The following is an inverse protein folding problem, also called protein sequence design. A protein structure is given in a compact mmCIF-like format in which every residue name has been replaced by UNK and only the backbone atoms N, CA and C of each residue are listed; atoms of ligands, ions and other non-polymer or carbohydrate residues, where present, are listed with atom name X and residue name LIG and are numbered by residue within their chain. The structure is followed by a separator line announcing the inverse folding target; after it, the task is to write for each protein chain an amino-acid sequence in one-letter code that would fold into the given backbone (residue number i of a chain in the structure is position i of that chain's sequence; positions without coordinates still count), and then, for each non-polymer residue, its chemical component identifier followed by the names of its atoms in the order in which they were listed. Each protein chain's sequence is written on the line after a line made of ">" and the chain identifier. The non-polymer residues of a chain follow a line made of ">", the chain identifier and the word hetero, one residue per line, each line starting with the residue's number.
data_IF_887696139571
#
_entry.id   IF_887696139571
#
_cell.length_a   1.000
_cell.length_b   1.000
_cell.length_c   1.000
_cell.angle_alpha   90.00
_cell.angle_beta   90.00
_cell.angle_gamma   90.00
#
_symmetry.space_group_name_H-M   'P 1'
#
loop_
_entity.id
_entity.type
_entity.pdbx_description
1 polymer ?
#
# COMPACT_ATOMS: atom_id res chain seq x y z
N UNK A 1 48.53 -40.34 -0.10
CA UNK A 1 47.19 -39.59 -0.64
C UNK A 1 47.33 -38.68 0.34
N UNK A 2 47.10 -37.40 -0.19
CA UNK A 2 46.78 -36.51 1.10
C UNK A 2 46.09 -35.59 0.34
N UNK A 3 44.60 -34.91 1.36
CA UNK A 3 44.22 -34.29 1.31
C UNK A 3 43.32 -33.40 0.61
N UNK A 4 42.41 -33.90 -0.57
CA UNK A 4 41.98 -32.42 -1.57
C UNK A 4 40.24 -32.10 -1.32
N UNK A 5 39.95 -32.79 -0.26
CA UNK A 5 38.42 -32.82 -0.17
C UNK A 5 37.60 -31.69 0.91
N UNK A 6 38.64 -31.11 1.20
CA UNK A 6 37.83 -29.84 2.57
C UNK A 6 37.86 -28.42 1.42
N UNK A 7 38.56 -28.56 0.72
CA UNK A 7 38.80 -27.05 -0.62
C UNK A 7 37.11 -26.88 -1.63
N UNK A 8 36.99 -28.16 -1.68
CA UNK A 8 36.09 -28.03 -2.93
C UNK A 8 34.14 -27.51 -1.75
N UNK A 9 34.28 -28.24 -0.42
CA UNK A 9 33.18 -28.24 -0.27
C UNK A 9 32.74 -26.52 0.49
N UNK A 10 33.78 -25.72 0.84
CA UNK A 10 33.82 -24.47 1.44
C UNK A 10 34.09 -23.38 0.00
N UNK A 11 34.24 -24.10 -1.49
CA UNK A 11 34.46 -23.24 -2.60
C UNK A 11 32.88 -23.57 -3.07
N UNK A 12 31.89 -24.51 -2.87
CA UNK A 12 30.82 -24.61 -3.21
C UNK A 12 29.47 -24.03 -1.99
N UNK A 13 30.05 -24.05 -0.72
CA UNK A 13 29.42 -22.95 0.44
C UNK A 13 29.88 -21.73 -0.15
N UNK A 14 30.94 -21.26 -0.78
CA UNK A 14 30.83 -19.78 -1.20
C UNK A 14 30.03 -19.56 -2.65
N UNK A 15 29.87 -20.41 -3.04
CA UNK A 15 29.48 -20.60 -4.54
C UNK A 15 28.01 -20.41 -4.78
N UNK A 16 27.32 -20.94 -3.60
CA UNK A 16 25.96 -21.00 -3.12
C UNK A 16 25.37 -20.43 -2.07
N UNK A 17 26.25 -19.48 -1.21
CA UNK A 17 26.37 -18.58 -0.37
C UNK A 17 26.27 -17.15 -0.62
N UNK A 18 27.01 -17.21 -2.06
CA UNK A 18 27.38 -15.91 -2.79
C UNK A 18 26.25 -15.31 -3.89
N UNK A 19 25.59 -16.01 -4.67
CA UNK A 19 24.95 -16.16 -5.57
C UNK A 19 22.93 -15.69 -5.62
N UNK A 20 22.19 -15.71 -4.69
CA UNK A 20 21.40 -15.11 -4.26
C UNK A 20 21.14 -13.84 -3.18
N UNK A 21 21.62 -12.91 -3.26
CA UNK A 21 21.01 -11.60 -3.23
C UNK A 21 19.17 -11.73 -3.72
N UNK A 22 18.36 -12.26 -3.18
CA UNK A 22 17.18 -12.37 -3.54
C UNK A 22 16.62 -10.37 -4.30
N UNK A 23 16.11 -10.63 -5.09
CA UNK A 23 15.74 -9.47 -5.03
C UNK A 23 14.16 -9.27 -5.25
N UNK A 24 14.04 -8.54 -4.32
CA UNK A 24 12.46 -8.06 -3.78
C UNK A 24 11.89 -7.79 -5.19
N UNK A 25 11.99 -7.11 -6.25
CA UNK A 25 11.44 -6.88 -7.85
C UNK A 25 10.70 -8.10 -7.95
N UNK A 26 9.43 -9.11 -8.06
CA UNK A 26 8.96 -9.64 -8.65
C UNK A 26 9.61 -10.03 -9.81
N UNK A 27 9.17 -10.86 -10.71
CA UNK A 27 9.38 -11.36 -12.14
C UNK A 27 8.67 -10.32 -12.91
N UNK A 28 7.96 -9.97 -13.02
CA UNK A 28 7.16 -9.22 -13.73
C UNK A 28 7.44 -7.74 -13.94
N UNK A 29 8.02 -7.61 -12.37
CA UNK A 29 8.32 -5.72 -12.42
C UNK A 29 9.87 -5.50 -13.77
N UNK A 30 9.08 -4.95 -15.06
CA UNK A 30 10.46 -5.00 -16.07
C UNK A 30 9.82 -3.65 -16.90
N UNK A 31 10.86 -3.43 -17.88
CA UNK A 31 10.31 -1.81 -18.77
C UNK A 31 9.27 -2.43 -19.29
N UNK A 32 8.32 -1.45 -19.35
CA UNK A 32 6.72 -1.26 -20.78
C UNK A 32 5.96 -1.86 -19.87
N UNK A 33 5.89 -2.66 -18.26
CA UNK A 33 5.06 -2.87 -17.40
C UNK A 33 4.24 -1.90 -17.06
N UNK A 34 2.80 -2.07 -16.66
CA UNK A 34 2.23 -1.07 -16.17
C UNK A 34 0.39 -1.61 -15.18
N UNK A 35 0.66 -1.40 -14.32
CA UNK A 35 -0.41 -1.64 -13.05
C UNK A 35 -0.98 -0.63 -12.62
N UNK A 36 -2.78 -0.67 -12.76
CA UNK A 36 -3.74 0.53 -12.82
C UNK A 36 -4.55 -0.21 -11.61
N UNK A 37 -4.77 0.81 -10.71
CA UNK A 37 -5.97 1.07 -9.49
C UNK A 37 -6.66 1.85 -9.57
N UNK A 38 -8.29 1.25 -9.43
CA UNK A 38 -9.18 2.00 -9.37
C UNK A 38 -10.24 2.28 -8.26
N UNK A 39 -10.71 3.52 -7.62
CA UNK A 39 -11.75 3.70 -6.65
C UNK A 39 -13.10 4.21 -7.86
N UNK A 40 -14.04 3.49 -7.84
CA UNK A 40 -15.20 3.94 -9.03
C UNK A 40 -16.29 4.16 -7.91
N UNK A 41 -16.98 4.98 -8.73
CA UNK A 41 -18.65 5.23 -8.43
C UNK A 41 -19.28 4.78 -8.57
N UNK A 42 -20.33 4.49 -7.62
CA UNK A 42 -21.48 3.31 -7.89
C UNK A 42 -22.52 3.64 -7.25
N UNK A 43 -23.69 3.94 -8.38
CA UNK A 43 -25.18 4.89 -8.13
C UNK A 43 -25.67 3.94 -7.02
N UNK A 44 -25.64 2.53 -7.13
CA UNK A 44 -26.90 1.67 -6.07
C UNK A 44 -26.17 2.90 -4.29
N UNK A 45 -24.85 2.67 -4.58
CA UNK A 45 -24.87 2.84 -3.26
C UNK A 45 -24.90 4.24 -2.76
N UNK A 46 -24.77 5.10 -3.46
CA UNK A 46 -25.34 6.78 -3.46
C UNK A 46 -26.59 7.08 -3.08
N UNK A 47 -27.57 6.18 -3.58
CA UNK A 47 -28.97 6.02 -3.68
C UNK A 47 -28.90 5.75 -2.40
N UNK A 48 -28.43 4.59 -1.90
CA UNK A 48 -28.56 4.33 -0.59
C UNK A 48 -28.37 5.08 0.47
N UNK A 49 -27.23 5.99 0.00
CA UNK A 49 -27.00 7.39 1.45
C UNK A 49 -27.83 7.91 1.36
N UNK A 50 -28.32 8.35 -0.25
CA UNK A 50 -29.34 9.50 0.05
C UNK A 50 -30.53 9.50 1.15
N UNK A 51 -30.92 7.89 0.98
CA UNK A 51 -32.00 7.37 1.38
C UNK A 51 -32.36 7.05 2.74
N UNK A 52 -30.66 7.30 3.62
CA UNK A 52 -30.12 7.77 5.12
C UNK A 52 -30.76 9.08 5.06
N UNK A 53 -30.72 10.13 4.44
CA UNK A 53 -30.55 11.80 4.72
C UNK A 53 -28.96 11.85 4.52
N UNK A 54 -28.31 11.43 3.63
CA UNK A 54 -27.08 12.08 3.65
C UNK A 54 -27.04 12.54 2.18
N UNK A 55 -26.83 13.96 2.70
CA UNK A 55 -26.91 15.37 1.76
C UNK A 55 -25.61 15.18 0.42
N UNK A 56 -24.29 15.28 1.26
CA UNK A 56 -23.13 14.59 0.90
C UNK A 56 -22.88 13.48 -0.19
N UNK A 57 -22.60 13.82 -1.33
CA UNK A 57 -22.22 12.23 -2.72
C UNK A 57 -21.25 11.93 -1.96
N UNK A 58 -20.97 10.48 -1.56
CA UNK A 58 -19.80 9.91 -1.00
C UNK A 58 -19.05 10.20 -1.99
N UNK A 59 -17.69 10.55 -1.23
CA UNK A 59 -16.27 10.77 -1.75
C UNK A 59 -15.36 9.36 -2.57
N UNK A 60 -15.05 9.22 -3.71
CA UNK A 60 -13.98 8.54 -4.48
C UNK A 60 -12.74 8.53 -3.53
N UNK A 61 -11.92 9.96 -3.40
CA UNK A 61 -10.76 10.33 -3.51
C UNK A 61 -10.97 11.51 -2.12
N UNK A 62 -10.19 11.71 -0.99
CA UNK A 62 -9.89 12.44 -0.35
C UNK A 62 -8.41 13.00 -0.42
N UNK A 63 -7.44 13.88 -0.89
CA UNK A 63 -6.17 13.57 -1.02
C UNK A 63 -5.91 14.90 -0.59
N UNK A 64 -4.41 14.66 -0.19
CA UNK A 64 -4.15 16.21 0.32
C UNK A 64 -2.34 16.44 -0.35
N UNK A 65 -1.97 17.49 -0.99
CA UNK A 65 -1.06 17.69 -2.06
C UNK A 65 -0.29 18.54 -2.19
N UNK A 66 0.99 18.69 -1.42
CA UNK A 66 1.98 19.67 -1.50
C UNK A 66 2.21 20.29 -2.98
N UNK A 67 2.01 21.29 -3.30
CA UNK A 67 2.65 21.96 -4.84
C UNK A 67 3.36 23.41 -4.32
N UNK A 68 4.27 23.40 -4.92
CA UNK A 68 4.95 24.54 -4.84
C UNK A 68 4.48 25.18 -3.70
N UNK A 69 4.35 24.79 -2.58
CA UNK A 69 5.03 25.20 -0.62
C UNK A 69 3.61 25.52 -0.59
N UNK A 70 2.23 25.61 -1.57
CA UNK A 70 0.73 25.21 -0.76
C UNK A 70 0.20 23.90 -0.68
N UNK A 71 -0.41 23.60 0.15
CA UNK A 71 -1.26 22.45 0.52
C UNK A 71 -2.69 22.61 -0.33
N UNK A 72 -3.01 21.54 -0.70
CA UNK A 72 -4.32 21.47 -1.51
C UNK A 72 -4.71 20.75 -1.02
N UNK A 73 -6.14 20.69 -0.53
CA UNK A 73 -7.85 19.64 -0.15
C UNK A 73 -8.26 19.04 -1.33
N UNK A 74 -8.40 17.84 -1.54
CA UNK A 74 -8.72 17.77 -3.01
C UNK A 74 -9.88 16.27 -3.13
N UNK A 75 -10.95 16.71 -3.14
CA UNK A 75 -11.95 15.72 -3.06
C UNK A 75 -12.50 15.44 -4.55
N UNK A 76 -12.47 14.06 -4.96
CA UNK A 76 -12.91 13.67 -5.79
C UNK A 76 -14.76 13.02 -5.56
N UNK A 77 -15.94 12.98 -6.62
CA UNK A 77 -16.82 12.30 -6.10
C UNK A 77 -17.20 11.72 -7.50
N UNK A 78 -16.11 11.30 -8.83
CA UNK A 78 -16.11 10.60 -10.02
C UNK A 78 -15.11 9.76 -9.69
N UNK A 79 -15.40 8.96 -11.37
CA UNK A 79 -14.00 7.97 -10.62
C UNK A 79 -12.84 8.07 -10.55
N UNK A 80 -11.85 7.26 -10.13
CA UNK A 80 -10.37 7.89 -9.77
C UNK A 80 -9.47 6.39 -10.63
N UNK A 81 -8.14 6.92 -10.97
CA UNK A 81 -7.31 6.26 -11.41
C UNK A 81 -6.17 6.41 -11.16
N UNK A 82 -5.13 5.40 -10.31
CA UNK A 82 -3.97 5.34 -10.08
C UNK A 82 -3.50 4.55 -10.54
N UNK A 83 -2.49 4.99 -12.04
CA UNK A 83 -1.28 4.56 -12.83
C UNK A 83 0.35 3.95 -12.59
N UNK A 84 0.57 2.97 -13.01
CA UNK A 84 2.27 2.89 -12.91
C UNK A 84 2.82 2.29 -13.80
N UNK A 85 3.71 3.11 -14.38
CA UNK A 85 4.74 2.33 -15.39
C UNK A 85 5.78 2.55 -15.40
N UNK A 86 6.76 1.17 -15.31
CA UNK A 86 7.93 0.67 -15.33
C UNK A 86 8.24 1.19 -16.71
N UNK A 87 9.12 2.36 -16.53
CA UNK A 87 9.44 3.68 -17.91
C UNK A 87 11.26 2.28 -18.29
N UNK A 88 12.15 2.26 -16.80
CA UNK A 88 13.44 2.09 -17.32
C UNK A 88 13.49 1.23 -16.05
N UNK A 89 14.69 0.10 -16.36
CA UNK A 89 15.44 -0.84 -15.68
C UNK A 89 17.53 -0.50 -16.04
N UNK A 90 17.73 0.00 -14.51
CA UNK A 90 18.99 0.38 -14.59
C UNK A 90 19.89 -1.21 -13.76
N UNK A 91 19.46 -2.30 -14.09
CA UNK A 91 19.94 -3.35 -12.91
C UNK A 91 20.01 -3.32 -11.55
N UNK A 92 19.91 -2.27 -10.73
CA UNK A 92 19.86 -1.80 -9.58
C UNK A 92 18.37 -0.91 -9.28
N UNK A 93 18.19 -0.34 -9.72
CA UNK A 93 16.39 0.44 -9.42
C UNK A 93 16.14 -0.07 -11.20
N UNK A 94 14.08 0.17 -10.48
CA UNK A 94 13.75 0.75 -11.75
C UNK A 94 12.75 2.05 -11.45
N UNK A 95 12.68 2.42 -12.39
CA UNK A 95 12.66 4.09 -13.13
C UNK A 95 10.80 3.39 -13.03
N UNK A 96 10.03 4.24 -12.66
CA UNK A 96 8.75 4.42 -12.19
C UNK A 96 7.96 6.17 -12.45
N UNK A 97 7.08 5.93 -13.62
CA UNK A 97 5.92 6.97 -13.47
C UNK A 97 4.83 6.73 -12.96
N UNK A 98 3.97 7.58 -12.35
CA UNK A 98 2.72 7.31 -12.04
C UNK A 98 1.94 8.39 -12.78
N UNK A 99 0.31 8.40 -12.52
CA UNK A 99 -0.37 9.34 -13.28
C UNK A 99 -1.93 9.23 -12.15
N UNK A 100 -2.18 9.92 -11.14
CA UNK A 100 -3.17 9.74 -10.77
C UNK A 100 -4.45 10.79 -11.50
N UNK A 101 -5.41 10.19 -12.44
CA UNK A 101 -6.39 10.85 -12.46
C UNK A 101 -8.01 10.63 -11.50
N UNK A 102 -8.63 11.57 -11.84
CA UNK A 102 -10.03 11.75 -10.92
C UNK A 102 -10.81 12.39 -11.86
N UNK A 103 -11.99 12.79 -11.49
CA UNK A 103 -12.84 13.22 -12.11
C UNK A 103 -14.18 13.71 -11.56
N UNK A 104 -14.65 14.66 -11.53
CA UNK A 104 -15.67 15.52 -10.83
C UNK A 104 -14.95 16.08 -9.43
N UNK A 105 -13.96 16.45 -9.19
CA UNK A 105 -12.73 17.05 -8.39
C UNK A 105 -12.97 18.48 -8.13
N UNK A 106 -13.22 19.22 -6.78
CA UNK A 106 -12.92 19.93 -5.98
C UNK A 106 -11.44 20.29 -4.99
N UNK A 107 -10.80 21.15 -5.75
CA UNK A 107 -10.00 21.54 -5.39
C UNK A 107 -10.06 23.13 -4.16
N UNK A 108 -9.76 23.01 -2.66
CA UNK A 108 -9.61 23.90 -2.24
C UNK A 108 -8.12 23.77 -1.41
N UNK A 109 -8.05 25.27 -1.45
CA UNK A 109 -6.59 26.00 -0.33
C UNK A 109 -6.72 27.23 -0.01
N UNK A 110 -6.04 27.51 1.18
CA UNK A 110 -5.95 28.58 1.88
C UNK A 110 -4.48 29.34 1.96
N UNK A 111 -4.39 30.22 1.27
CA UNK A 111 -3.10 30.71 1.01
C UNK A 111 -3.36 32.23 1.48
N UNK A 112 -2.71 33.23 1.90
CA UNK A 112 -1.79 34.19 2.42
C UNK A 112 -2.37 35.03 1.36
N UNK A 113 -3.38 36.33 1.70
CA UNK A 113 -3.82 37.07 0.81
C UNK A 113 -2.87 38.19 0.42
N UNK A 114 -2.41 38.33 -0.83
CA UNK A 114 -1.82 38.51 -1.92
C UNK A 114 -0.44 37.82 -2.21
N UNK A 115 -1.14 36.60 -2.18
CA UNK A 115 0.12 34.92 -2.54
C UNK A 115 -0.40 34.72 -3.57
N UNK A 116 0.32 34.56 -5.31
CA UNK A 116 -0.33 33.98 -6.22
C UNK A 116 -0.81 32.45 -5.91
N UNK A 117 -1.82 32.02 -6.56
CA UNK A 117 -1.84 30.78 -6.24
C UNK A 117 -1.63 29.60 -7.54
N UNK A 118 -1.10 28.79 -7.09
CA UNK A 118 0.06 28.20 -7.45
C UNK A 118 -0.77 27.00 -8.88
N UNK A 119 -1.21 27.49 -9.61
CA UNK A 119 -2.23 26.81 -10.39
C UNK A 119 -1.53 25.25 -10.92
N UNK A 120 -1.59 23.96 -10.60
CA UNK A 120 -1.28 22.87 -11.32
C UNK A 120 -1.93 21.99 -12.10
N UNK A 121 -3.65 22.67 -12.69
CA UNK A 121 -4.24 22.03 -13.27
C UNK A 121 -4.67 22.77 -14.69
N UNK A 122 -5.23 21.33 -15.72
CA UNK A 122 -5.57 22.65 -16.80
C UNK A 122 -6.70 23.32 -16.76
N UNK A 123 -6.88 24.85 -16.87
CA UNK A 123 -7.84 25.56 -16.88
C UNK A 123 -8.85 25.23 -18.30
N UNK A 124 -8.80 24.27 -19.01
CA UNK A 124 -10.04 23.68 -19.57
C UNK A 124 -10.59 22.95 -19.21
N UNK A 125 -10.20 22.48 -17.69
CA UNK A 125 -10.78 21.75 -16.93
C UNK A 125 -11.78 21.81 -15.46
N UNK A 126 -11.68 23.35 -15.51
CA UNK A 126 -12.15 24.08 -14.72
C UNK A 126 -13.45 24.58 -15.13
N UNK A 127 -14.42 23.93 -13.96
CA UNK A 127 -15.98 24.65 -14.46
C UNK A 127 -16.13 26.08 -13.37
N UNK A 128 -15.56 25.74 -12.45
CA UNK A 128 -15.86 27.31 -11.64
C UNK A 128 -15.29 27.48 -10.59
N UNK A 129 -14.89 28.51 -10.64
CA UNK A 129 -13.92 29.41 -8.88
C UNK A 129 -14.58 29.99 -8.45
N UNK A 130 -14.08 30.07 -7.18
CA UNK A 130 -14.72 30.83 -6.17
C UNK A 130 -13.54 31.08 -5.02
N UNK A 131 -13.17 32.39 -4.39
CA UNK A 131 -12.40 32.86 -3.42
C UNK A 131 -13.61 33.52 -2.72
N UNK A 132 -12.95 33.08 -1.44
CA UNK A 132 -14.03 33.76 -0.35
C UNK A 132 -12.72 34.25 1.20
N UNK A 133 -12.63 35.43 1.63
CA UNK A 133 -11.81 35.86 2.50
C UNK A 133 -12.52 34.60 3.71
N UNK A 134 -11.36 33.93 4.43
CA UNK A 134 -11.77 33.38 5.38
C UNK A 134 -12.27 34.13 6.53
N UNK A 135 -12.91 33.91 7.68
CA UNK A 135 -13.04 34.25 9.06
C UNK A 135 -11.83 35.20 9.65
N UNK A 136 -10.62 34.83 9.43
CA UNK A 136 -9.67 35.29 9.98
C UNK A 136 -8.38 36.43 9.22
N UNK A 137 -8.23 36.99 9.60
CA UNK A 137 -7.70 38.02 9.03
C UNK A 137 -6.63 37.86 8.20
N UNK A 138 -6.47 37.98 7.04
CA UNK A 138 -4.63 37.71 5.67
C UNK A 138 -4.86 36.87 5.27
N UNK A 139 -5.66 36.16 5.16
CA UNK A 139 -5.52 35.13 4.56
C UNK A 139 -6.98 34.50 3.30
N UNK A 140 -7.00 34.17 1.84
CA UNK A 140 -8.09 33.82 1.10
C UNK A 140 -8.21 32.41 1.06
N UNK A 141 -9.58 31.77 1.17
CA UNK A 141 -9.88 30.61 0.59
C UNK A 141 -10.65 30.42 -0.65
N UNK A 142 -9.68 29.86 -1.54
CA UNK A 142 -9.83 29.56 -2.97
C UNK A 142 -10.36 27.94 -2.95
N UNK A 143 -11.26 28.25 -4.02
CA UNK A 143 -12.25 26.33 -4.19
C UNK A 143 -12.62 26.44 -5.71
N UNK A 144 -11.74 25.11 -6.02
CA UNK A 144 -12.00 25.57 -7.93
C UNK A 144 -12.72 24.09 -7.70
N UNK A 145 -13.46 24.02 -8.88
CA UNK A 145 -14.91 22.82 -8.77
C UNK A 145 -14.16 22.22 -10.27
N UNK A 146 -13.88 20.97 -10.82
CA UNK A 146 -13.41 20.69 -12.05
C UNK A 146 -13.98 19.56 -12.87
N UNK A 147 -14.03 19.34 -14.03
CA UNK A 147 -14.33 17.88 -15.04
C UNK A 147 -13.27 16.88 -14.17
N UNK A 148 -12.45 17.04 -14.50
CA UNK A 148 -10.79 16.13 -14.02
C UNK A 148 -9.92 16.63 -14.31
N UNK A 149 -8.68 16.29 -13.09
CA UNK A 149 -7.82 16.25 -12.52
C UNK A 149 -6.73 15.75 -12.88
N UNK A 150 -5.46 15.18 -13.27
CA UNK A 150 -4.22 14.88 -13.39
C UNK A 150 -3.00 15.05 -12.48
N UNK A 151 -2.57 14.29 -12.04
CA UNK A 151 -1.50 14.47 -11.23
C UNK A 151 -0.80 13.46 -11.77
N UNK A 152 0.75 13.72 -12.40
CA UNK A 152 1.97 13.12 -12.37
C UNK A 152 3.05 12.78 -11.69
N UNK A 153 4.46 12.29 -11.47
CA UNK A 153 5.48 11.93 -11.02
C UNK A 153 6.08 10.89 -11.61
N UNK A 154 7.52 10.81 -11.08
CA UNK A 154 8.41 10.32 -11.40
C UNK A 154 9.29 9.79 -10.40
N UNK A 155 9.10 8.49 -10.41
CA UNK A 155 10.83 7.80 -9.11
C UNK A 155 11.07 6.82 -9.35
N UNK A 156 12.23 6.31 -8.18
CA UNK A 156 13.04 5.01 -8.30
C UNK A 156 12.18 3.80 -7.39
N UNK A 157 12.55 2.63 -7.52
CA UNK A 157 12.13 1.53 -6.62
C UNK A 157 13.55 0.96 -7.14
N UNK A 158 14.14 0.61 -5.59
CA UNK A 158 15.38 -0.37 -5.57
C UNK A 158 14.44 -1.77 -5.41
N UNK A 159 15.38 -2.57 -6.10
CA UNK A 159 15.08 -3.76 -6.64
C UNK A 159 15.25 -4.93 -5.71
N UNK A 160 16.48 -4.86 -4.48
CA UNK A 160 16.22 -5.36 -3.67
C UNK A 160 15.57 -5.74 -2.24
N UNK A 161 14.94 -4.64 -2.92
CA UNK A 161 14.11 -4.24 -1.08
C UNK A 161 13.02 -3.19 -0.81
N UNK A 162 12.32 -3.20 -2.35
CA UNK A 162 11.43 -2.43 -2.55
C UNK A 162 11.20 -1.05 -2.50
N UNK A 163 12.30 -0.60 -1.95
CA UNK A 163 12.65 0.87 -1.77
C UNK A 163 12.25 2.12 -2.68
N UNK A 164 11.28 3.17 -2.05
CA UNK A 164 10.65 3.86 -3.18
C UNK A 164 11.59 5.43 -3.29
N UNK A 165 12.51 5.42 -3.77
CA UNK A 165 13.49 6.72 -3.82
C UNK A 165 12.83 7.66 -4.90
N UNK A 166 12.54 9.15 -4.06
CA UNK A 166 12.27 10.20 -4.94
C UNK A 166 13.11 10.66 -5.92
N UNK A 167 12.93 11.70 -7.15
CA UNK A 167 14.14 12.23 -7.34
C UNK A 167 14.85 13.22 -6.92
N UNK A 168 14.25 13.55 -5.21
CA UNK A 168 15.36 14.53 -4.71
C UNK A 168 16.30 13.45 -4.53
N UNK A 169 15.83 12.03 -4.01
CA UNK A 169 17.28 11.26 -3.49
C UNK A 169 16.91 10.64 -2.30
N UNK A 170 15.54 10.80 -1.71
CA UNK A 170 15.15 10.45 -0.46
C UNK A 170 14.24 9.46 -0.90
N UNK A 171 14.56 8.50 0.51
CA UNK A 171 13.90 6.90 0.84
C UNK A 171 12.26 7.67 0.85
N UNK A 172 10.90 7.47 0.90
CA UNK A 172 9.95 7.39 0.97
C UNK A 172 8.78 6.07 1.81
N UNK A 173 9.48 5.22 1.41
CA UNK A 173 9.28 4.06 2.20
C UNK A 173 9.34 2.59 1.26
N UNK A 174 9.01 1.71 1.20
CA UNK A 174 8.26 0.61 0.20
C UNK A 174 7.41 0.66 -0.43
N UNK A 175 7.48 0.32 -1.88
CA UNK A 175 6.42 0.25 -3.05
C UNK A 175 5.31 -0.59 -2.53
N UNK A 176 4.20 -0.11 -2.84
CA UNK A 176 2.72 -0.94 -2.35
C UNK A 176 2.54 -1.72 -3.63
N UNK A 177 3.33 -1.32 -5.15
CA UNK A 177 3.10 -2.33 -6.00
C UNK A 177 3.21 -3.59 -6.12
N UNK A 178 3.86 -3.88 -5.34
CA UNK A 178 4.24 -5.95 -4.76
C UNK A 178 4.80 -5.99 -3.71
N UNK A 179 4.40 -6.90 -2.90
CA UNK A 179 4.88 -7.21 -1.73
C UNK A 179 5.81 -9.04 -1.64
N UNK A 180 6.90 -9.31 -1.56
CA UNK A 180 7.99 -10.30 -0.97
C UNK A 180 7.82 -10.31 0.79
N UNK A 181 7.18 -11.72 0.69
CA UNK A 181 7.30 -12.36 2.17
C UNK A 181 8.93 -12.16 2.43
N UNK A 182 9.59 -12.80 1.43
CA UNK A 182 11.15 -12.92 2.03
C UNK A 182 12.08 -11.98 2.30
N UNK A 183 11.81 -10.61 1.78
CA UNK A 183 12.21 -9.44 2.01
C UNK A 183 13.03 -9.21 3.73
N UNK A 184 14.09 -8.54 3.23
CA UNK A 184 14.52 -8.13 5.08
C UNK A 184 13.62 -6.60 4.75
N UNK A 185 12.98 -6.17 5.45
CA UNK A 185 12.81 -4.67 5.81
C UNK A 185 13.49 -3.70 6.61
N UNK A 186 14.24 -4.58 7.80
CA UNK A 186 14.48 -4.03 8.28
C UNK A 186 13.78 -3.06 9.15
N UNK A 187 14.58 -1.64 10.04
CA UNK A 187 13.90 -1.07 10.63
C UNK A 187 13.21 0.34 9.90
N UNK A 188 13.44 0.24 8.39
CA UNK A 188 13.27 1.19 8.16
C UNK A 188 11.89 1.36 7.74
N UNK A 189 11.41 2.15 7.60
CA UNK A 189 9.68 2.82 7.79
C UNK A 189 8.75 1.82 6.35
N UNK A 190 7.80 1.26 6.33
CA UNK A 190 7.16 0.71 5.09
C UNK A 190 6.65 2.25 4.49
N UNK A 191 6.13 2.27 5.26
CA UNK A 191 6.03 4.41 4.94
C UNK A 191 6.19 5.55 5.87
N UNK A 192 6.82 6.06 5.63
CA UNK A 192 7.16 7.69 5.94
C UNK A 192 5.74 8.14 6.09
N UNK A 193 5.85 8.73 6.91
CA UNK A 193 4.17 9.69 6.95
C UNK A 193 4.79 10.97 7.63
N UNK A 194 5.67 11.10 7.74
CA UNK A 194 6.39 12.43 7.94
C UNK A 194 6.22 13.77 7.46
N UNK A 195 5.35 15.06 7.73
CA UNK A 195 5.08 15.46 8.83
C UNK A 195 3.04 15.51 9.65
N UNK A 196 2.53 14.17 8.28
CA UNK A 196 1.28 14.27 8.83
C UNK A 196 1.01 13.00 9.89
N UNK A 197 1.48 11.91 9.90
CA UNK A 197 1.42 11.31 10.98
C UNK A 197 2.96 10.50 11.29
N UNK A 198 3.15 9.58 12.46
CA UNK A 198 4.22 8.60 12.49
C UNK A 198 3.73 7.66 11.40
N UNK A 199 5.47 7.25 11.00
CA UNK A 199 5.76 6.68 10.12
C UNK A 199 5.14 4.96 10.42
N UNK A 200 5.01 4.74 9.44
CA UNK A 200 4.30 2.24 9.70
C UNK A 200 5.10 1.90 9.54
N UNK A 201 5.12 0.99 10.11
CA UNK A 201 6.53 -0.72 10.11
C UNK A 201 5.29 -1.95 10.12
N UNK A 202 6.07 -2.45 9.18
CA UNK A 202 5.60 -3.59 8.64
C UNK A 202 5.78 -4.77 10.42
N UNK A 203 4.23 -5.47 10.51
CA UNK A 203 4.35 -5.74 11.89
C UNK A 203 4.18 -7.13 11.27
N UNK A 204 3.84 -7.58 10.58
CA UNK A 204 3.38 -9.17 9.70
C UNK A 204 2.51 -9.38 8.33
N UNK A 205 2.38 -10.46 8.07
CA UNK A 205 1.84 -10.59 6.93
C UNK A 205 0.21 -11.92 7.91
N UNK A 206 -0.99 -12.20 7.18
CA UNK A 206 -1.99 -12.99 7.37
C UNK A 206 -2.61 -13.10 6.49
N UNK A 207 -2.51 -14.66 6.39
CA UNK A 207 -3.02 -15.06 5.14
C UNK A 207 -5.02 -15.07 5.16
N UNK A 208 -5.45 -14.37 4.11
CA UNK A 208 -6.82 -14.86 4.17
C UNK A 208 -7.40 -16.32 3.23
N UNK A 209 -8.24 -17.29 3.93
CA UNK A 209 -8.66 -18.05 2.77
C UNK A 209 -10.06 -17.46 2.30
N UNK A 210 -10.20 -16.75 1.66
CA UNK A 210 -11.13 -16.13 0.79
C UNK A 210 -10.76 -15.60 -0.67
N UNK A 211 -11.37 -15.54 -1.59
CA UNK A 211 -11.42 -15.54 -2.77
C UNK A 211 -11.71 -13.51 -2.68
N UNK A 212 -10.87 -12.68 -3.44
CA UNK A 212 -10.60 -11.17 -3.51
C UNK A 212 -10.92 -11.02 -5.00
N UNK A 213 -12.13 -10.69 -5.21
CA UNK A 213 -12.24 -10.00 -6.50
C UNK A 213 -12.12 -8.75 -6.28
N UNK A 214 -11.34 -8.32 -7.61
CA UNK A 214 -10.88 -6.91 -8.07
C UNK A 214 -11.48 -7.01 -9.76
N UNK A 215 -11.09 -5.38 -10.21
CA UNK A 215 -11.61 -5.19 -11.37
C UNK A 215 -11.27 -5.79 -12.48
N UNK A 216 -9.63 -6.28 -12.37
CA UNK A 216 -9.24 -6.91 -13.09
C UNK A 216 -9.56 -8.67 -13.44
N UNK A 217 -9.34 -9.22 -11.93
CA UNK A 217 -9.73 -10.63 -12.08
C UNK A 217 -10.48 -10.85 -10.71
N UNK A 218 -10.37 -12.13 -10.65
CA UNK A 218 -10.90 -13.13 -9.46
C UNK A 218 -9.49 -13.48 -8.61
N UNK A 219 -8.76 -13.64 -7.66
CA UNK A 219 -7.63 -14.58 -6.84
C UNK A 219 -8.11 -15.12 -6.12
N UNK A 220 -7.53 -16.83 -6.46
CA UNK A 220 -7.78 -17.33 -5.02
C UNK A 220 -7.37 -17.30 -3.75
N UNK A 221 -7.67 -18.12 -3.10
CA UNK A 221 -7.04 -18.48 -1.35
C UNK A 221 -5.52 -19.02 -1.78
N UNK A 222 -4.72 -18.75 -0.96
CA UNK A 222 -4.99 -17.52 0.37
C UNK A 222 -4.71 -15.96 -0.50
N UNK A 223 -5.33 -15.39 -0.04
CA UNK A 223 -4.57 -13.85 -0.11
C UNK A 223 -3.91 -13.46 0.81
N UNK A 224 -2.32 -13.18 0.70
CA UNK A 224 -1.95 -12.30 1.42
C UNK A 224 -2.80 -10.94 1.86
N UNK A 225 -2.02 -10.55 3.21
CA UNK A 225 -2.69 -9.31 3.63
C UNK A 225 -1.32 -8.55 4.74
N UNK A 226 -1.02 -7.34 3.98
CA UNK A 226 0.18 -6.88 4.75
C UNK A 226 -0.04 -5.95 5.54
N UNK A 227 0.25 -6.21 7.06
CA UNK A 227 -0.11 -5.20 8.06
C UNK A 227 0.61 -4.85 8.82
N UNK A 228 0.30 -2.92 8.58
CA UNK A 228 1.24 -1.87 9.00
C UNK A 228 0.51 -1.46 10.46
N UNK A 229 1.54 -0.91 11.07
CA UNK A 229 1.06 -0.50 12.44
C UNK A 229 2.59 1.03 12.96
N UNK A 230 1.87 1.65 13.76
CA UNK A 230 2.46 2.70 14.48
C UNK A 230 3.45 2.02 15.59
N UNK A 231 4.38 2.56 15.49
CA UNK A 231 5.45 2.05 16.83
C UNK A 231 5.10 2.99 17.51
N UNK A 232 5.05 4.40 17.75
CA UNK A 232 4.58 5.10 18.64
C UNK A 232 3.37 5.95 17.57
N UNK A 233 1.97 5.25 18.37
CA UNK A 233 0.85 5.48 18.16
C UNK A 233 0.51 7.23 17.86
N UNK A 234 -0.33 7.84 17.32
CA UNK A 234 -1.02 8.75 16.78
C UNK A 234 -1.42 9.49 16.23
N UNK A 235 -2.08 10.62 15.93
CA UNK A 235 -3.17 11.03 14.82
C UNK A 235 -2.89 11.61 13.63
N UNK A 236 -3.58 11.20 12.64
CA UNK A 236 -3.26 11.37 11.33
C UNK A 236 -3.38 13.30 11.50
N UNK A 237 -2.47 13.74 10.92
CA UNK A 237 -3.13 15.08 11.66
C UNK A 237 -2.05 16.41 10.26
N UNK A 238 -3.04 16.35 8.95
CA UNK A 238 -2.58 17.10 7.96
C UNK A 238 -2.60 18.90 8.15
N UNK A 239 -1.79 19.69 8.65
CA UNK A 239 -1.93 20.69 8.72
C UNK A 239 -1.11 21.54 8.30
N UNK A 240 -1.10 22.85 8.03
CA UNK A 240 -0.54 23.88 7.14
C UNK A 240 -0.54 25.55 7.72
N UNK A 241 0.52 26.07 7.52
CA UNK A 241 0.96 27.74 8.52
C UNK A 241 0.01 28.81 7.31
N UNK A 242 -0.79 29.69 8.05
CA UNK A 242 -0.86 30.81 7.08
C UNK A 242 -0.92 31.79 8.21
N UNK A 243 0.03 32.76 7.59
CA UNK A 243 0.63 33.73 8.88
C UNK A 243 1.85 33.25 9.87
N UNK A 244 1.37 32.93 11.11
CA UNK A 244 1.08 32.74 12.43
C UNK A 244 0.44 31.38 12.75
N UNK A 245 -0.50 31.18 12.54
CA UNK A 245 -1.32 30.43 12.55
C UNK A 245 -1.20 28.85 11.73
N UNK A 246 -1.35 27.84 12.68
CA UNK A 246 -1.32 26.15 12.17
C UNK A 246 -2.75 25.83 12.45
N UNK A 247 -3.36 25.79 11.03
CA UNK A 247 -4.74 25.62 10.36
C UNK A 247 -4.43 24.04 10.40
N UNK A 248 -5.29 22.96 10.43
CA UNK A 248 -5.32 21.36 10.41
C UNK A 248 -6.81 21.30 10.11
N UNK A 249 -6.75 21.35 9.07
CA UNK A 249 -8.29 20.68 8.02
C UNK A 249 -8.27 19.64 8.46
N UNK A 250 -7.58 18.69 8.74
CA UNK A 250 -7.69 17.48 8.78
C UNK A 250 -7.25 16.58 10.04
N UNK A 251 -7.78 15.79 10.58
CA UNK A 251 -7.50 14.87 11.65
C UNK A 251 -8.37 13.69 11.85
N UNK A 252 -7.39 12.90 12.45
CA UNK A 252 -7.93 11.24 12.74
C UNK A 252 -7.97 11.30 14.39
N UNK A 253 -9.42 11.23 14.92
CA UNK A 253 -9.65 10.74 16.41
C UNK A 253 -9.46 9.18 16.80
N UNK A 254 -7.82 9.12 17.55
CA UNK A 254 -7.63 7.54 17.85
C UNK A 254 -5.95 8.19 17.88
N UNK A 255 -5.36 7.12 18.43
CA UNK A 255 -3.99 6.47 19.18
C UNK A 255 -3.57 5.55 18.36
N UNK A 256 -4.51 4.38 17.72
CA UNK A 256 -3.16 3.50 16.61
C UNK A 256 -3.76 3.26 15.42
N UNK A 257 -3.21 4.12 14.28
CA UNK A 257 -3.24 3.75 12.83
C UNK A 257 -2.85 2.07 12.58
N UNK A 258 -3.64 1.21 12.29
CA UNK A 258 -3.28 -0.19 11.70
C UNK A 258 -3.69 -0.04 10.01
N UNK A 259 -2.97 0.22 9.27
CA UNK A 259 -2.90 0.25 8.18
C UNK A 259 -2.93 -0.92 7.11
N UNK A 260 -2.62 -1.48 5.62
CA UNK A 260 -2.34 -2.65 5.18
C UNK A 260 -2.38 -2.65 4.11
N UNK A 261 -2.26 -4.06 2.91
CA UNK A 261 -2.97 -4.02 2.29
C UNK A 261 -2.77 -5.49 1.80
N UNK A 262 -3.95 -5.82 0.49
CA UNK A 262 -3.95 -7.21 -0.10
C UNK A 262 -3.18 -7.31 -1.04
N UNK A 263 -2.33 -8.47 -1.39
CA UNK A 263 -1.41 -9.02 -2.48
C UNK A 263 -1.68 -10.80 -2.43
N UNK A 264 -1.45 -10.79 -4.06
CA UNK A 264 -1.68 -12.30 -4.35
C UNK A 264 0.14 -13.15 -3.93
N UNK A 265 -0.21 -14.22 -3.34
CA UNK A 265 1.22 -14.80 -2.53
C UNK A 265 1.64 -15.17 -3.91
N UNK A 266 1.55 -15.87 -4.65
CA UNK A 266 1.65 -16.71 -6.44
C UNK A 266 2.43 -15.29 -6.90
N UNK A 267 1.98 -14.32 -7.34
CA UNK A 267 2.81 -13.36 -8.14
C UNK A 267 3.48 -11.84 -7.37
N UNK A 268 2.81 -11.42 -5.98
CA UNK A 268 3.11 -10.95 -5.47
C UNK A 268 2.44 -9.11 -5.48
N UNK A 269 1.44 -9.61 -6.56
CA UNK A 269 1.19 -8.11 -6.88
C UNK A 269 -0.08 -7.52 -5.85
N UNK A 270 -0.15 -6.15 -5.96
CA UNK A 270 -1.09 -5.65 -4.65
C UNK A 270 -2.15 -5.60 -5.42
N UNK A 271 -3.65 -6.55 -4.87
CA UNK A 271 -5.08 -6.24 -4.58
C UNK A 271 -6.05 -5.48 -4.57
N UNK A 272 -5.87 -4.71 -3.18
CA UNK A 272 -6.09 -3.67 -2.85
C UNK A 272 -5.61 -3.46 -1.53
N UNK A 273 -5.51 -1.78 -1.73
CA UNK A 273 -5.14 -1.25 -0.36
C UNK A 273 -5.68 -0.35 0.76
N UNK A 274 -5.72 -0.42 1.67
CA UNK A 274 -6.14 0.18 3.05
C UNK A 274 -5.76 1.06 3.22
N UNK A 275 -6.08 1.77 2.56
CA UNK A 275 -5.55 3.32 2.16
C UNK A 275 -5.86 4.67 3.25
N UNK A 276 -5.97 4.45 4.31
CA UNK A 276 -5.96 5.44 5.17
C UNK A 276 -4.53 5.98 5.23
N UNK A 277 -3.44 5.73 4.32
CA UNK A 277 -2.48 6.25 4.11
C UNK A 277 -1.78 6.20 3.09
N UNK A 278 -1.59 7.21 1.83
CA UNK A 278 -0.92 7.28 0.67
C UNK A 278 0.41 5.78 0.61
N UNK A 279 0.51 5.31 -0.29
CA UNK A 279 1.62 4.42 -0.32
C UNK A 279 2.58 5.43 -0.66
N UNK A 280 3.97 5.18 -0.39
CA UNK A 280 5.06 5.54 -0.39
C UNK A 280 5.81 5.85 -2.02
N UNK A 281 5.27 5.27 -2.80
CA UNK A 281 5.29 5.41 -4.31
C UNK A 281 4.49 7.05 -5.06
N UNK A 282 3.42 7.37 -4.36
CA UNK A 282 2.62 8.95 -4.39
C UNK A 282 3.08 9.86 -3.74
N UNK A 283 3.95 9.52 -2.90
CA UNK A 283 4.83 10.98 -2.00
C UNK A 283 5.54 11.25 -2.42
N UNK A 284 6.29 10.74 -3.64
CA UNK A 284 7.51 11.27 -4.23
C UNK A 284 7.22 12.54 -4.74
N UNK A 285 5.65 12.61 -5.23
CA UNK A 285 5.31 13.69 -6.10
C UNK A 285 4.60 15.18 -4.70
N UNK A 286 4.65 14.77 -3.96
CA UNK A 286 4.56 15.82 -2.72
C UNK A 286 2.71 15.29 -2.08
N UNK A 287 2.23 14.11 -2.53
CA UNK A 287 0.86 13.62 -2.01
C UNK A 287 1.21 13.27 -0.38
N UNK A 288 0.84 13.93 0.49
CA UNK A 288 1.12 13.87 1.85
C UNK A 288 -0.15 12.97 2.54
N UNK A 289 -1.25 13.15 1.89
CA UNK A 289 -2.20 12.33 2.25
C UNK A 289 -3.16 11.73 1.23
N UNK A 290 -3.96 10.61 1.04
CA UNK A 290 -4.97 10.49 0.38
C UNK A 290 -5.62 9.21 1.01
N UNK A 291 -6.89 9.10 0.76
CA UNK A 291 -7.95 8.34 1.00
C UNK A 291 -9.05 7.66 -0.15
N UNK A 292 -8.77 6.38 -0.48
CA UNK A 292 -9.66 5.81 -1.84
C UNK A 292 -10.73 5.19 -1.30
N UNK A 293 -12.33 5.31 -1.97
CA UNK A 293 -13.61 5.02 -1.21
C UNK A 293 -14.19 3.87 -2.91
N UNK A 294 -13.66 2.71 -3.06
CA UNK A 294 -14.61 2.23 -4.04
C UNK A 294 -15.85 2.03 -3.82
N UNK A 295 -17.17 2.85 -4.03
CA UNK A 295 -18.79 2.57 -3.48
C UNK A 295 -18.80 1.53 -3.93
N UNK A 296 -18.40 0.31 -4.66
CA UNK A 296 -19.12 -0.97 -5.15
C UNK A 296 -18.60 -1.70 -4.03
N UNK A 297 -17.55 -1.62 -3.89
CA UNK A 297 -16.95 -2.00 -2.63
C UNK A 297 -17.45 -2.02 -1.05
N UNK A 298 -17.87 -0.26 -1.11
CA UNK A 298 -18.55 0.03 0.25
C UNK A 298 -19.88 -0.58 0.46
N UNK A 299 -20.62 -0.57 -0.83
CA UNK A 299 -22.10 -0.99 -1.46
C UNK A 299 -22.07 -2.37 -0.57
N UNK A 300 -21.56 -3.38 -1.40
CA UNK A 300 -20.83 -4.70 -1.09
C UNK A 300 -21.04 -5.08 0.63
N UNK A 301 -19.99 -4.76 1.53
CA UNK A 301 -19.15 -4.50 2.63
C UNK A 301 -20.39 -3.74 3.49
N UNK A 302 -21.18 -2.72 3.18
CA UNK A 302 -21.95 -2.39 4.27
C UNK A 302 -23.62 -2.43 3.80
N UNK A 303 -23.89 -2.88 3.19
CA UNK A 303 -25.65 -3.15 2.73
C UNK A 303 -25.60 -4.51 2.12
N UNK A 304 -24.78 -5.06 1.69
CA UNK A 304 -24.77 -6.76 1.26
C UNK A 304 -24.39 -7.71 2.38
N UNK A 305 -23.32 -7.18 3.10
CA UNK A 305 -22.11 -7.98 4.29
C UNK A 305 -21.79 -9.42 3.74
N UNK A 306 -21.37 -8.66 1.74
CA UNK A 306 -20.17 -9.17 0.98
C UNK A 306 -18.96 -8.53 1.31
N UNK A 307 -17.94 -9.01 1.58
CA UNK A 307 -16.39 -8.90 1.75
C UNK A 307 -15.59 -9.47 0.79
N UNK A 308 -16.25 -9.85 -0.41
CA UNK A 308 -15.23 -10.26 -1.71
C UNK A 308 -14.24 -9.12 -2.14
N UNK A 309 -15.14 -7.74 -2.35
CA UNK A 309 -14.52 -6.57 -3.09
C UNK A 309 -14.35 -5.90 -1.69
N UNK A 310 -13.26 -5.20 -1.78
CA UNK A 310 -12.53 -4.10 -0.96
C UNK A 310 -13.19 -2.74 -0.98
N UNK A 311 -13.70 -1.98 -0.32
CA UNK A 311 -13.99 -0.77 -0.24
C UNK A 311 -12.77 0.52 -0.52
N UNK A 312 -11.92 -0.10 -1.07
CA UNK A 312 -11.10 0.66 -1.73
C UNK A 312 -10.51 1.10 -2.53
N UNK A 313 -8.93 1.65 -3.20
CA UNK A 313 -8.40 1.01 -4.28
C UNK A 313 -8.23 -0.32 -4.84
N UNK A 314 -9.09 -0.17 -6.02
CA UNK A 314 -8.07 -2.07 -5.99
C UNK A 314 -7.51 -2.20 -7.67
N UNK A 315 -7.25 -3.55 -7.47
CA UNK A 315 -6.39 -3.93 -9.11
C UNK A 315 -7.45 -3.53 -10.32
N UNK A 316 -7.27 -2.30 -11.35
CA UNK A 316 -8.21 -2.76 -12.25
C UNK A 316 -7.57 -3.03 -13.65
N UNK A 317 -6.36 -2.56 -13.80
CA UNK A 317 -6.05 -3.19 -14.98
C UNK A 317 -4.66 -3.57 -15.06
N UNK A 318 -3.99 -4.02 -15.74
CA UNK A 318 -2.17 -4.48 -15.76
C UNK A 318 -1.90 -5.53 -17.04
N UNK A 319 -0.63 -5.26 -17.50
CA UNK A 319 0.11 -6.15 -18.50
C UNK A 319 0.83 -6.85 -18.05
N UNK A 320 0.92 -7.02 -16.88
CA UNK A 320 1.93 -7.76 -15.74
C UNK A 320 1.38 -9.34 -16.62
N UNK A 321 2.87 -9.96 -16.68
CA UNK A 321 2.30 -11.29 -16.62
C UNK A 321 2.33 -12.21 -15.41
N UNK A 322 1.19 -12.36 -14.97
CA UNK A 322 0.77 -12.75 -13.25
C UNK A 322 1.22 -14.37 -13.47
N UNK A 323 1.46 -14.35 -14.01
CA UNK A 323 1.26 -16.49 -14.15
C UNK A 323 0.31 -17.01 -14.56
N UNK A 324 0.02 -18.10 -14.99
CA UNK A 324 -0.95 -18.83 -14.42
C UNK A 324 -1.30 -19.41 -13.30
N UNK A 325 -2.18 -18.99 -12.30
CA UNK A 325 -2.06 -19.75 -10.69
C UNK A 325 -2.33 -20.87 -11.32
N UNK A 326 -0.98 -21.70 -11.34
CA UNK A 326 -0.99 -23.69 -10.67
C UNK A 326 -1.72 -23.44 -8.95
N UNK A 327 -2.73 -24.11 -9.00
CA UNK A 327 -3.65 -24.46 -7.57
C UNK A 327 -2.26 -25.78 -7.38
N UNK A 328 -0.91 -24.79 -6.43
CA UNK A 328 -0.55 -25.20 -5.71
C UNK A 328 -0.99 -25.74 -4.61
N UNK A 329 -1.25 -27.78 -4.68
CA UNK A 329 -1.71 -27.90 -3.40
C UNK A 329 -1.41 -27.67 -2.12
N UNK A 330 -1.16 -27.33 -1.35
CA UNK A 330 -0.37 -26.98 -0.36
C UNK A 330 -0.62 -28.76 0.64
N UNK A 331 -0.21 -29.58 0.21
CA UNK A 331 0.69 -30.73 1.15
C UNK A 331 0.67 -30.18 2.19
N UNK A 332 0.33 -30.09 3.39
CA UNK A 332 0.86 -29.67 4.71
C UNK A 332 1.75 -30.42 4.71
N UNK A 333 3.38 -30.27 4.34
CA UNK A 333 4.48 -30.73 4.55
C UNK A 333 4.56 -31.42 5.93
N UNK A 334 4.10 -32.53 6.19
CA UNK A 334 4.41 -33.54 7.59
C UNK A 334 6.14 -33.68 7.38
N UNK A 335 6.64 -32.75 7.79
CA UNK A 335 7.97 -32.62 7.83
C UNK A 335 8.66 -33.48 8.41
N UNK A 336 9.68 -34.30 8.15
CA UNK A 336 10.48 -35.38 8.91
C UNK A 336 10.85 -35.51 10.38
N UNK A 337 10.86 -34.24 10.61
CA UNK A 337 11.22 -33.95 12.34
C UNK A 337 9.90 -34.23 12.80
N UNK A 338 8.51 -34.23 12.73
CA UNK A 338 7.61 -34.60 13.09
C UNK A 338 7.42 -36.00 13.54
N UNK A 339 7.62 -36.76 12.63
CA UNK A 339 8.15 -38.13 13.19
C UNK A 339 9.47 -38.55 14.05
N UNK A 340 10.28 -37.97 14.20
CA UNK A 340 11.70 -37.87 14.56
C UNK A 340 11.03 -36.88 16.07
N UNK A 341 10.29 -36.48 16.26
CA UNK A 341 9.54 -35.88 17.45
C UNK A 341 8.83 -36.95 18.06
N UNK A 342 8.33 -37.57 17.26
CA UNK A 342 7.44 -38.40 17.76
C UNK A 342 7.99 -40.04 18.25
N UNK A 343 8.74 -40.34 17.64
CA UNK A 343 9.93 -41.65 17.93
C UNK A 343 10.41 -41.25 19.18
N UNK A 344 10.93 -39.70 19.60
CA UNK A 344 11.86 -39.35 20.65
C UNK A 344 10.82 -39.66 21.73
N UNK A 345 9.78 -39.39 22.11
CA UNK A 345 8.37 -39.55 22.42
C UNK A 345 8.37 -40.83 23.06
N UNK A 346 8.34 -41.69 22.18
CA UNK A 346 7.86 -42.81 22.50
C UNK A 346 9.34 -43.63 23.20
N UNK A 347 10.83 -43.14 22.50
CA UNK A 347 11.83 -43.60 23.23
C UNK A 347 11.95 -43.18 24.87
N UNK A 348 11.46 -42.13 24.91
CA UNK A 348 11.42 -41.52 26.27
C UNK A 348 10.38 -42.15 27.08
N UNK A 349 9.11 -42.28 26.77
CA UNK A 349 8.11 -42.88 27.33
C UNK A 349 8.65 -44.26 28.04
N UNK A 350 9.38 -45.36 26.86
CA UNK A 350 10.07 -46.27 27.00
C UNK A 350 11.00 -46.33 28.46
N UNK A 351 11.67 -45.67 28.35
CA UNK A 351 13.01 -45.23 29.48
C UNK A 351 12.54 -45.16 30.59
N UNK A 352 11.09 -43.98 30.48
CA UNK A 352 10.51 -44.08 32.00
C UNK A 352 9.68 -45.24 32.08
N UNK A 353 9.44 -45.86 31.32
CA UNK A 353 8.82 -47.39 31.76
C UNK A 353 10.07 -48.34 32.67
N UNK A 354 11.07 -47.91 32.07
CA UNK A 354 11.84 -49.42 32.42
C UNK A 354 12.68 -48.74 33.42
N UNK A 355 13.00 -47.30 33.76
CA UNK A 355 13.43 -46.83 34.98
C UNK A 355 12.00 -47.14 36.04
N UNK A 356 11.20 -47.16 35.88
CA UNK A 356 10.15 -47.52 36.80
C UNK A 356 9.67 -48.95 37.31
N UNK A 357 10.12 -49.64 36.43
CA UNK A 357 10.06 -50.96 37.00
C UNK A 357 11.27 -51.49 36.70
N UNK A 358 12.29 -50.54 37.20
CA UNK A 358 13.59 -51.36 37.88
C UNK A 358 13.66 -50.74 39.52
N UNK A 359 12.83 -50.17 39.55
CA UNK A 359 12.47 -49.78 40.97
C UNK A 359 11.79 -50.21 41.89
N UNK A 360 10.67 -51.40 40.81
CA UNK A 360 10.11 -52.15 41.81
C UNK A 360 10.64 -53.63 42.15
N UNK A 361 11.79 -53.65 41.38
CA UNK A 361 12.66 -54.88 41.55
C UNK A 361 13.93 -54.99 42.98
N UNK A 362 13.85 -53.92 43.42
CA UNK A 362 14.80 -54.32 44.37
C UNK A 362 13.92 -54.44 45.95
#
# INVERSE_FOLDING_TARGET
>A
MRNVIPSMLVAVFVLIGGLHSALAAPYWAKPGVYVEYAALTYEPYVQYKESLGVKERPMTMILFYNHSGALFNIHATGDVFLAFRIDSDNGTHLEVAFRLTAHNVTVDVILENGTDLPAFWDESEVVSFSTRRAGWSGVVEYKIAMKSLEITGSYHIRKRDGAVIGLDGRTYGHTFLWYDPTEDIGDIPYVNLTPVAPSLYLNGTVGIDKKLVTYHDTFGPPIGRVVLVQRNPGPIQVCFFAGDRKVCPFGTGGDEIVGGFTYDPASGITLAGDMLIPPADIRTAGIVYALFSDLKGCYLNEVKADYSVYPVLQLYDTNADLGTVEEVQFNRERTPWEYAFYVLLVILGIALMNAFMGVHRQ
#
